data_IF_098472181892
#
_entry.id   IF_098472181892
#
_cell.length_a   1.000
_cell.length_b   1.000
_cell.length_c   1.000
_cell.angle_alpha   90.00
_cell.angle_beta   90.00
_cell.angle_gamma   90.00
#
_symmetry.space_group_name_H-M   'P 1'
#
loop_
_entity.id
_entity.type
_entity.pdbx_description
1 polymer ?
#
# COMPACT_ATOMS: atom_id res chain seq x y z
N UNK A 1 59.14 28.07 -12.00
CA UNK A 1 57.83 28.72 -11.62
C UNK A 1 56.87 27.39 -11.64
N UNK A 2 56.69 26.95 -9.94
CA UNK A 2 55.98 25.64 -10.01
C UNK A 2 54.41 26.62 -9.50
N UNK A 3 53.35 26.36 -9.99
CA UNK A 3 52.02 26.04 -9.47
C UNK A 3 51.69 25.02 -9.30
N UNK A 4 51.70 24.60 -7.74
CA UNK A 4 51.36 23.80 -6.92
C UNK A 4 49.66 23.96 -7.19
N UNK A 5 48.80 22.97 -7.57
CA UNK A 5 47.28 23.28 -7.76
C UNK A 5 46.64 22.42 -6.24
N UNK A 6 46.34 23.05 -5.43
CA UNK A 6 45.54 22.77 -4.39
C UNK A 6 44.21 21.91 -5.11
N UNK A 7 44.32 20.55 -4.82
CA UNK A 7 43.20 19.38 -4.70
C UNK A 7 41.86 20.03 -3.74
N UNK A 8 41.22 20.39 -3.95
CA UNK A 8 39.60 20.60 -2.95
C UNK A 8 39.24 19.35 -2.75
N UNK A 9 39.36 19.17 -1.58
CA UNK A 9 38.34 17.40 -1.21
C UNK A 9 37.31 17.97 -0.98
N UNK A 10 36.55 17.69 -1.68
CA UNK A 10 35.13 18.15 -1.11
C UNK A 10 34.10 16.52 -0.81
N UNK A 11 34.62 17.12 0.83
CA UNK A 11 33.47 15.88 1.96
C UNK A 11 31.97 15.92 1.56
N UNK A 12 31.77 14.82 0.91
CA UNK A 12 30.40 14.93 0.70
C UNK A 12 29.58 14.46 1.84
N UNK A 13 28.93 14.89 2.19
CA UNK A 13 27.72 14.64 3.40
C UNK A 13 26.88 13.38 3.22
N UNK A 14 27.25 12.21 3.39
CA UNK A 14 26.11 11.30 3.35
C UNK A 14 25.08 11.13 3.70
N UNK A 15 23.80 11.64 2.78
CA UNK A 15 22.43 11.72 3.43
C UNK A 15 22.17 10.43 4.71
N UNK A 16 21.63 11.37 5.97
CA UNK A 16 20.65 10.87 6.84
C UNK A 16 19.92 9.86 6.00
N UNK A 17 19.39 8.93 6.42
CA UNK A 17 18.15 8.11 6.31
C UNK A 17 16.89 8.75 7.11
N UNK A 18 16.10 9.76 7.03
CA UNK A 18 14.86 10.08 7.60
C UNK A 18 14.14 9.05 8.21
N UNK A 19 14.53 9.21 9.66
CA UNK A 19 13.66 8.44 10.68
C UNK A 19 11.94 7.75 10.15
N UNK A 20 11.63 6.47 9.53
CA UNK A 20 10.28 6.69 9.12
C UNK A 20 9.71 6.76 10.42
N UNK A 21 8.03 7.18 10.24
CA UNK A 21 7.54 7.32 10.67
C UNK A 21 6.66 5.90 11.24
N UNK A 22 6.28 5.82 12.51
CA UNK A 22 5.34 4.45 12.80
C UNK A 22 4.33 4.21 12.33
N UNK A 23 3.60 5.40 11.47
CA UNK A 23 2.90 5.12 10.84
C UNK A 23 3.11 4.51 9.50
N UNK A 24 4.12 4.48 8.97
CA UNK A 24 4.71 3.80 7.79
C UNK A 24 5.33 2.24 7.85
N UNK A 25 4.79 1.76 9.00
CA UNK A 25 4.95 0.29 9.32
C UNK A 25 3.97 -0.57 8.17
N UNK A 26 4.43 -1.15 7.69
CA UNK A 26 3.88 -1.87 6.44
C UNK A 26 3.40 -3.31 7.51
N UNK A 27 2.01 -3.72 7.43
CA UNK A 27 1.52 -5.00 7.54
C UNK A 27 0.92 -6.08 6.31
N UNK A 28 1.47 -7.11 6.63
CA UNK A 28 1.25 -7.96 5.17
C UNK A 28 0.35 -8.82 5.53
N UNK A 29 -0.78 -8.87 5.29
CA UNK A 29 -2.13 -10.00 5.20
C UNK A 29 -2.10 -11.28 4.01
N UNK A 30 -1.79 -12.39 4.48
CA UNK A 30 -1.80 -13.70 3.69
C UNK A 30 -3.34 -13.70 2.96
N UNK A 31 -3.79 -13.49 1.36
CA UNK A 31 -5.06 -14.03 1.25
C UNK A 31 -4.83 -15.36 -0.21
N UNK A 32 -5.48 -16.09 0.55
CA UNK A 32 -6.07 -17.17 0.21
C UNK A 32 -6.56 -17.28 -1.00
N UNK A 33 -6.62 -17.61 -2.35
CA UNK A 33 -7.41 -17.56 -3.18
C UNK A 33 -8.16 -19.43 -3.50
N UNK A 34 -9.60 -18.76 -3.01
CA UNK A 34 -10.52 -19.94 -2.80
C UNK A 34 -10.08 -20.79 -4.33
N UNK A 35 -10.20 -22.47 -4.32
CA UNK A 35 -9.37 -23.49 -5.16
C UNK A 35 -8.23 -22.96 -5.80
N UNK A 36 -7.28 -22.37 -5.54
CA UNK A 36 -5.61 -22.29 -6.04
C UNK A 36 -5.27 -23.25 -5.33
N UNK A 37 -4.41 -24.11 -6.00
CA UNK A 37 -3.62 -25.29 -5.68
C UNK A 37 -2.09 -24.51 -5.23
N UNK A 38 -1.65 -23.30 -6.02
CA UNK A 38 -0.64 -22.05 -5.98
C UNK A 38 -0.80 -21.45 -4.51
N UNK A 39 -1.25 -21.72 -3.43
CA UNK A 39 -1.26 -21.08 -2.60
C UNK A 39 -1.67 -19.50 -2.28
N UNK A 40 -1.95 -18.74 -1.88
CA UNK A 40 -1.88 -17.24 -0.92
C UNK A 40 -1.43 -16.37 -1.33
N UNK A 41 -1.94 -15.27 -2.22
CA UNK A 41 -0.86 -13.73 -2.04
C UNK A 41 -0.74 -13.31 -0.97
N UNK A 42 0.69 -12.89 -0.50
CA UNK A 42 0.64 -11.99 0.84
C UNK A 42 1.04 -10.52 0.26
N UNK A 43 -0.16 -9.35 0.82
CA UNK A 43 -0.42 -8.35 0.40
C UNK A 43 0.35 -7.19 1.46
N UNK A 44 0.93 -6.20 1.61
CA UNK A 44 1.63 -5.52 2.56
C UNK A 44 1.48 -4.37 2.71
N UNK A 45 0.22 -3.39 3.25
CA UNK A 45 -0.33 -2.43 3.39
C UNK A 45 0.44 -1.45 5.00
N UNK A 46 0.37 -0.45 4.72
CA UNK A 46 0.28 0.70 5.83
C UNK A 46 -0.90 0.29 6.71
N UNK A 47 -1.09 0.87 7.38
CA UNK A 47 -2.72 0.49 8.29
C UNK A 47 -3.34 1.76 7.87
N UNK A 48 -3.42 2.93 7.86
CA UNK A 48 -4.09 3.61 6.61
C UNK A 48 -4.54 3.13 5.79
N UNK A 49 -3.56 2.44 4.75
CA UNK A 49 -3.75 1.83 3.39
C UNK A 49 -4.91 0.58 3.98
N UNK A 50 -4.92 0.18 5.02
CA UNK A 50 -5.82 -0.91 5.36
C UNK A 50 -7.30 -0.47 5.27
N UNK A 51 -7.37 0.60 6.08
CA UNK A 51 -8.15 1.07 6.82
C UNK A 51 -9.15 1.69 5.38
N UNK A 52 -8.40 2.38 4.72
CA UNK A 52 -8.72 2.93 3.31
C UNK A 52 -9.62 1.79 2.51
N UNK A 53 -9.56 0.64 2.30
CA UNK A 53 -9.52 -0.24 2.00
C UNK A 53 -10.97 -0.99 2.34
N UNK A 54 -10.88 -1.31 3.44
CA UNK A 54 -12.19 -2.25 4.63
C UNK A 54 -13.34 -0.71 4.23
N UNK A 55 -12.84 0.28 4.36
CA UNK A 55 -14.07 1.66 3.75
C UNK A 55 -14.49 1.63 2.42
N UNK A 56 -13.67 1.29 1.36
CA UNK A 56 -14.04 1.16 -0.03
C UNK A 56 -14.62 -0.13 -0.18
N UNK A 57 -14.46 -1.21 0.56
CA UNK A 57 -14.76 -2.36 0.45
C UNK A 57 -16.34 -2.88 0.66
N UNK A 58 -16.76 -1.95 1.77
CA UNK A 58 -18.06 -1.78 2.58
C UNK A 58 -19.23 -1.07 1.71
N UNK A 59 -18.51 0.45 1.25
CA UNK A 59 -19.45 1.07 0.48
C UNK A 59 -19.90 0.49 -1.20
N UNK A 60 -18.67 0.33 -1.82
CA UNK A 60 -19.22 -1.18 -2.82
C UNK A 60 -20.26 -2.15 -2.69
N UNK A 61 -20.39 -2.55 -1.44
CA UNK A 61 -20.96 -3.62 -1.18
C UNK A 61 -22.27 -3.48 -0.77
N UNK A 62 -22.67 -1.90 0.14
CA UNK A 62 -23.57 -1.08 -0.19
C UNK A 62 -24.12 -0.99 -1.30
N UNK A 63 -23.50 -0.69 -2.50
CA UNK A 63 -24.13 -0.05 -3.47
C UNK A 63 -24.62 -0.99 -3.92
N UNK A 64 -24.01 -2.02 -4.08
CA UNK A 64 -24.02 -3.09 -4.93
C UNK A 64 -25.68 -4.08 -4.21
N UNK A 65 -26.23 -3.90 -3.17
CA UNK A 65 -27.17 -4.05 -2.11
C UNK A 65 -27.93 -3.29 -2.95
N UNK A 66 -27.98 -1.97 -2.62
CA UNK A 66 -29.52 -0.96 -2.90
C UNK A 66 -29.96 -1.30 -4.53
N UNK A 67 -28.93 -1.21 -5.73
CA UNK A 67 -28.81 -1.60 -6.69
C UNK A 67 -29.83 -3.19 -6.63
N UNK A 68 -29.18 -3.80 -6.40
CA UNK A 68 -29.59 -5.26 -6.28
C UNK A 68 -31.18 -5.70 -6.16
N UNK A 69 -31.59 -4.47 -4.82
CA UNK A 69 -32.56 -4.51 -4.75
C UNK A 69 -34.01 -4.06 -6.15
N UNK A 70 -33.19 -2.57 -6.75
CA UNK A 70 -33.77 -2.10 -7.89
C UNK A 70 -33.77 -3.03 -9.05
N UNK A 71 -33.05 -3.92 -9.03
CA UNK A 71 -33.03 -4.39 -10.41
C UNK A 71 -33.64 -6.41 -10.57
N UNK A 72 -34.74 -6.19 -9.06
CA UNK A 72 -35.13 -7.81 -9.34
C UNK A 72 -37.02 -6.91 -9.38
N UNK A 73 -37.16 -7.15 -10.45
CA UNK A 73 -39.02 -7.34 -10.72
C UNK A 73 -39.42 -8.50 -10.28
N UNK A 74 -40.49 -8.63 -9.40
CA UNK A 74 -41.29 -9.15 -8.82
C UNK A 74 -40.76 -11.19 -9.65
N UNK A 75 -40.38 -11.65 -8.43
CA UNK A 75 -40.94 -13.32 -8.34
C UNK A 75 -41.62 -13.62 -7.51
N UNK A 76 -42.84 -13.81 -8.08
CA UNK A 76 -44.01 -14.21 -7.95
C UNK A 76 -44.68 -15.33 -8.80
#
# INVERSE_FOLDING_TARGET
MSFILLAALAMQAAPVPAAKSPNDKKICKMFASTGSRLGGKRICKTAHEWDEEEVSARREIDTMRNNAARVTPGGG
#
